data_IF_505377129059
#
_entry.id   IF_505377129059
#
_cell.length_a   1.000
_cell.length_b   1.000
_cell.length_c   1.000
_cell.angle_alpha   90.00
_cell.angle_beta   90.00
_cell.angle_gamma   90.00
#
_symmetry.space_group_name_H-M   'P 1'
#
loop_
_entity.id
_entity.type
_entity.pdbx_description
1 polymer ?
#
# COMPACT_ATOMS: atom_id res chain seq x y z
N UNK A 1 2.55 3.71 -12.64
CA UNK A 1 1.35 3.82 -12.22
C UNK A 1 0.73 2.42 -11.90
N UNK A 2 -0.25 2.53 -11.19
CA UNK A 2 -0.61 1.25 -10.54
C UNK A 2 -1.66 0.91 -11.42
N UNK A 3 -2.88 1.45 -11.97
CA UNK A 3 -3.99 1.10 -12.29
C UNK A 3 -3.51 1.40 -14.20
N UNK A 4 -4.32 0.37 -14.23
CA UNK A 4 -4.40 0.23 -16.29
C UNK A 4 -5.60 0.89 -16.73
N UNK A 5 -6.41 0.77 -15.97
CA UNK A 5 -7.92 1.92 -16.19
C UNK A 5 -8.50 3.05 -14.79
N UNK A 6 -8.82 3.92 -15.09
CA UNK A 6 -8.45 4.69 -14.03
C UNK A 6 -10.09 5.42 -14.13
N UNK A 7 -10.49 7.00 -13.53
CA UNK A 7 -11.40 7.45 -13.46
C UNK A 7 -12.50 7.53 -14.56
N UNK A 8 -11.41 8.13 -15.67
CA UNK A 8 -11.68 8.48 -17.13
C UNK A 8 -12.14 7.36 -18.08
N UNK A 9 -11.49 6.13 -18.02
CA UNK A 9 -12.04 4.74 -18.16
C UNK A 9 -13.70 4.72 -17.46
N UNK A 10 -13.72 4.57 -16.31
CA UNK A 10 -14.95 4.41 -15.50
C UNK A 10 -16.06 5.41 -16.00
N UNK A 11 -15.94 6.52 -15.99
CA UNK A 11 -16.78 7.35 -17.18
C UNK A 11 -16.88 6.97 -18.43
N UNK A 12 -16.21 6.87 -19.40
CA UNK A 12 -16.50 6.68 -20.43
C UNK A 12 -17.35 5.52 -20.30
N UNK A 13 -17.12 4.36 -19.59
CA UNK A 13 -17.94 3.08 -19.50
C UNK A 13 -19.16 3.56 -18.92
N UNK A 14 -19.74 4.26 -18.13
CA UNK A 14 -20.81 4.67 -17.30
C UNK A 14 -21.75 5.32 -18.46
N UNK A 15 -20.91 6.50 -19.09
CA UNK A 15 -21.51 7.27 -20.06
C UNK A 15 -22.25 6.17 -21.13
N UNK A 16 -21.54 5.34 -21.74
CA UNK A 16 -22.04 4.03 -22.47
C UNK A 16 -23.16 3.81 -22.06
N UNK A 17 -23.10 3.28 -21.29
CA UNK A 17 -23.79 2.32 -20.68
C UNK A 17 -25.79 3.08 -20.17
N UNK A 18 -25.41 4.25 -19.67
CA UNK A 18 -26.38 5.41 -19.31
C UNK A 18 -27.10 5.81 -20.74
N UNK A 19 -26.47 5.62 -21.75
CA UNK A 19 -26.98 5.67 -23.24
C UNK A 19 -27.56 4.44 -23.70
N UNK A 20 -27.12 3.17 -23.36
CA UNK A 20 -27.92 1.97 -23.89
C UNK A 20 -28.89 1.53 -23.28
N UNK A 21 -29.27 2.10 -21.69
CA UNK A 21 -30.16 1.87 -20.87
C UNK A 21 -31.00 3.19 -21.27
N UNK A 22 -31.18 3.78 -21.96
CA UNK A 22 -31.81 5.32 -22.67
C UNK A 22 -32.40 6.20 -21.06
N UNK A 23 -30.91 6.65 -20.02
CA UNK A 23 -31.30 7.22 -18.50
C UNK A 23 -30.99 8.37 -19.16
N UNK A 24 -31.75 9.53 -19.18
CA UNK A 24 -31.62 10.66 -19.51
C UNK A 24 -31.79 11.73 -18.45
N UNK A 25 -32.38 10.97 -17.17
CA UNK A 25 -32.05 12.25 -16.04
C UNK A 25 -31.40 12.38 -15.34
N UNK A 26 -31.59 13.80 -14.62
CA UNK A 26 -29.90 14.36 -13.73
C UNK A 26 -29.77 13.36 -13.04
N UNK A 27 -28.75 12.82 -13.07
CA UNK A 27 -27.23 12.12 -12.08
C UNK A 27 -26.87 12.73 -11.04
N UNK A 28 -26.72 12.59 -9.87
CA UNK A 28 -25.84 12.18 -8.83
C UNK A 28 -24.96 11.70 -8.60
N UNK A 29 -23.56 12.22 -8.74
CA UNK A 29 -22.11 11.21 -8.08
C UNK A 29 -22.32 10.78 -6.60
N UNK A 30 -22.29 9.62 -5.99
CA UNK A 30 -22.66 9.49 -4.82
C UNK A 30 -21.02 8.46 -4.02
N UNK A 31 -20.17 8.43 -3.40
CA UNK A 31 -19.23 8.48 -3.04
C UNK A 31 -19.71 7.16 -1.74
N UNK A 32 -19.45 6.14 -1.68
CA UNK A 32 -19.57 5.13 -1.08
C UNK A 32 -18.31 4.50 -0.68
N UNK A 33 -17.39 5.43 0.67
CA UNK A 33 -16.31 5.03 1.47
C UNK A 33 -16.37 4.31 2.95
N UNK A 34 -17.61 3.56 2.85
CA UNK A 34 -18.26 2.66 4.18
C UNK A 34 -17.22 1.38 4.49
N UNK A 35 -16.48 0.95 3.00
CA UNK A 35 -15.36 0.09 3.22
C UNK A 35 -14.08 -0.13 4.79
N UNK A 36 -13.76 0.84 4.82
CA UNK A 36 -13.12 0.86 6.33
C UNK A 36 -13.51 1.00 7.38
N UNK A 37 -13.39 0.54 8.13
CA UNK A 37 -13.85 1.07 10.10
C UNK A 37 -12.59 1.77 10.44
N UNK A 38 -13.44 2.32 11.65
CA UNK A 38 -12.39 3.44 12.56
C UNK A 38 -11.52 4.24 11.78
N UNK A 39 -10.67 5.00 12.65
CA UNK A 39 -10.44 6.32 11.90
C UNK A 39 -9.22 6.44 10.53
N UNK A 40 -9.44 7.44 9.97
CA UNK A 40 -8.57 7.29 8.26
C UNK A 40 -6.85 7.39 9.48
N UNK A 41 -6.81 8.64 10.40
CA UNK A 41 -5.49 8.58 10.74
C UNK A 41 -5.34 7.76 12.39
N UNK A 42 -4.20 7.45 12.32
CA UNK A 42 -3.92 6.65 13.68
C UNK A 42 -3.04 7.87 14.57
N UNK A 43 -3.84 7.67 15.68
CA UNK A 43 -3.73 8.55 16.87
C UNK A 43 -2.72 8.85 17.02
N UNK A 44 -1.86 7.54 17.24
CA UNK A 44 -0.33 7.08 17.36
C UNK A 44 1.13 7.52 16.07
N UNK A 45 0.69 8.25 14.98
CA UNK A 45 1.22 8.64 14.42
C UNK A 45 1.55 10.56 14.74
N UNK A 46 3.23 10.39 14.55
CA UNK A 46 3.29 11.71 14.71
C UNK A 46 2.84 13.10 13.66
N UNK A 47 2.41 13.40 14.13
CA UNK A 47 1.39 14.82 13.33
C UNK A 47 2.26 15.69 11.95
N UNK A 48 3.44 15.66 11.92
CA UNK A 48 4.63 15.93 10.97
C UNK A 48 4.54 14.92 9.83
N UNK A 49 4.05 13.48 10.04
CA UNK A 49 3.38 12.80 9.20
C UNK A 49 2.47 12.69 8.40
N UNK A 50 1.18 13.09 9.26
CA UNK A 50 0.30 13.18 8.68
C UNK A 50 0.11 14.16 7.40
N UNK A 51 -0.84 13.63 6.05
CA UNK A 51 -1.29 14.82 5.26
C UNK A 51 0.34 15.89 4.42
N UNK A 52 1.43 14.54 5.18
CA UNK A 52 2.87 15.17 3.96
C UNK A 52 3.35 13.89 3.61
N UNK A 53 3.62 12.76 4.44
CA UNK A 53 4.20 11.39 4.39
C UNK A 53 3.57 10.35 4.07
N UNK A 54 1.57 10.69 4.30
CA UNK A 54 0.55 9.83 4.25
C UNK A 54 -0.40 10.99 4.42
N UNK A 55 -1.03 10.07 3.48
CA UNK A 55 -3.00 10.45 3.38
C UNK A 55 -3.77 10.25 4.62
N UNK A 56 -4.77 10.57 4.57
CA UNK A 56 -5.71 10.01 5.00
C UNK A 56 -6.10 8.18 4.76
N UNK A 57 -6.06 6.98 5.00
CA UNK A 57 -6.54 5.88 5.02
C UNK A 57 -8.21 5.79 4.94
N UNK A 58 -8.05 5.68 3.37
CA UNK A 58 -9.57 5.57 3.00
C UNK A 58 -9.81 4.15 1.81
N UNK A 59 -10.81 3.84 1.79
CA UNK A 59 -11.02 2.67 0.80
C UNK A 59 -10.79 3.67 -0.98
N UNK A 60 -10.92 4.31 -1.18
CA UNK A 60 -11.03 5.23 -2.14
C UNK A 60 -9.94 6.18 -1.88
N UNK A 61 -9.05 5.92 -3.50
CA UNK A 61 -7.85 7.71 -3.02
C UNK A 61 -7.28 7.34 -4.63
N UNK A 62 -6.74 8.38 -4.92
CA UNK A 62 -6.70 7.99 -6.38
C UNK A 62 -5.00 8.97 -5.99
N UNK A 63 -4.03 8.68 -7.14
CA UNK A 63 -2.86 9.23 -7.03
C UNK A 63 -2.11 9.23 -5.68
N UNK A 64 -2.54 8.08 -4.75
CA UNK A 64 -1.78 8.01 -3.26
C UNK A 64 -2.34 9.11 -2.58
N UNK A 65 -3.54 9.54 -2.67
CA UNK A 65 -4.00 10.61 -1.85
C UNK A 65 -4.00 12.05 -2.22
N UNK A 66 -2.80 12.32 -3.59
CA UNK A 66 -2.57 13.39 -4.02
C UNK A 66 -3.76 13.95 -4.72
N UNK A 67 -3.70 15.50 -4.91
CA UNK A 67 -4.18 16.47 -5.82
C UNK A 67 -3.82 15.42 -7.73
N UNK A 68 -4.46 16.08 -8.63
CA UNK A 68 -4.04 15.14 -10.11
C UNK A 68 -3.16 16.10 -10.58
N UNK A 69 -2.33 15.01 -11.45
CA UNK A 69 -0.75 15.68 -11.81
C UNK A 69 0.15 16.17 -11.05
N UNK A 70 0.44 16.22 -9.80
CA UNK A 70 1.28 16.65 -8.65
C UNK A 70 1.94 15.52 -8.49
N UNK A 71 3.02 14.51 -8.37
CA UNK A 71 3.57 13.82 -8.59
C UNK A 71 4.03 13.82 -6.82
N UNK A 72 4.23 15.45 -6.85
CA UNK A 72 4.52 15.97 -5.44
C UNK A 72 4.22 16.77 -4.27
N UNK A 73 2.67 16.84 -4.96
CA UNK A 73 1.61 18.05 -4.54
C UNK A 73 0.84 17.52 -2.96
N UNK A 74 0.48 18.63 -2.62
CA UNK A 74 -0.18 18.52 -1.31
C UNK A 74 -0.87 17.10 -1.53
N UNK A 75 -1.27 16.54 -0.75
CA UNK A 75 -2.24 15.67 -0.11
C UNK A 75 -3.62 16.42 0.30
N UNK A 76 -4.52 15.57 -0.80
CA UNK A 76 -6.08 15.94 -0.32
C UNK A 76 -6.34 15.66 1.21
N UNK A 77 -7.07 16.13 2.06
CA UNK A 77 -7.78 15.95 3.51
C UNK A 77 -8.48 15.00 3.55
N UNK A 78 -9.43 14.65 2.27
CA UNK A 78 -10.22 14.11 1.95
C UNK A 78 -9.99 13.16 0.41
N UNK A 79 -9.60 12.24 0.33
CA UNK A 79 -9.27 11.45 -0.72
C UNK A 79 -10.36 10.47 -1.42
N UNK A 80 -11.27 10.68 -0.37
CA UNK A 80 -12.55 9.88 -1.23
C UNK A 80 -13.19 10.98 -2.07
N UNK A 81 -13.55 11.66 -1.28
CA UNK A 81 -14.83 12.97 -1.93
C UNK A 81 -14.03 13.80 -3.38
N UNK A 82 -12.18 13.54 -2.93
CA UNK A 82 -11.37 14.20 -4.49
C UNK A 82 -11.84 13.22 -5.41
N UNK A 83 -11.72 11.57 -5.00
CA UNK A 83 -11.85 11.00 -6.12
C UNK A 83 -13.05 10.96 -6.85
N UNK A 84 -14.25 11.08 -6.17
CA UNK A 84 -15.54 11.46 -6.67
C UNK A 84 -15.88 12.51 -7.22
N UNK A 85 -15.16 13.34 -7.11
CA UNK A 85 -14.91 15.06 -7.51
C UNK A 85 -14.12 14.59 -9.09
N UNK A 86 -13.19 14.17 -9.20
CA UNK A 86 -12.62 13.51 -10.52
C UNK A 86 -13.52 12.66 -11.42
N UNK A 87 -13.86 11.97 -10.85
CA UNK A 87 -15.09 11.06 -11.51
C UNK A 87 -16.36 11.73 -12.06
N UNK A 88 -17.06 12.84 -11.34
CA UNK A 88 -17.99 13.70 -11.77
C UNK A 88 -17.14 14.44 -12.83
N UNK A 89 -15.76 15.28 -12.54
CA UNK A 89 -15.57 15.97 -13.91
C UNK A 89 -15.21 15.40 -15.20
N UNK A 90 -14.63 13.99 -15.08
CA UNK A 90 -14.53 12.80 -15.90
C UNK A 90 -15.75 12.62 -16.57
N UNK A 91 -17.04 12.63 -16.08
CA UNK A 91 -18.42 11.58 -16.32
C UNK A 91 -18.85 12.95 -17.01
N UNK A 92 -18.51 14.52 -16.63
CA UNK A 92 -18.93 15.68 -17.56
C UNK A 92 -18.33 15.66 -18.89
N UNK A 93 -17.21 15.73 -19.10
CA UNK A 93 -16.25 15.45 -20.05
C UNK A 93 -16.35 14.65 -21.23
N UNK A 94 -16.86 13.25 -20.53
CA UNK A 94 -16.77 12.04 -21.35
C UNK A 94 -18.46 12.59 -22.01
N UNK A 95 -19.59 12.15 -21.46
CA UNK A 95 -20.84 12.91 -21.69
C UNK A 95 -20.39 13.70 -23.04
N UNK A 96 -20.09 14.96 -23.14
CA UNK A 96 -19.74 15.81 -24.19
C UNK A 96 -19.10 15.30 -25.02
N UNK A 97 -18.19 14.53 -25.01
CA UNK A 97 -17.09 13.95 -25.86
C UNK A 97 -18.11 12.67 -26.73
N UNK A 98 -18.53 11.95 -26.29
CA UNK A 98 -19.65 11.26 -26.57
C UNK A 98 -20.53 12.04 -27.40
N UNK A 99 -21.45 13.05 -26.96
CA UNK A 99 -22.37 13.68 -27.53
C UNK A 99 -23.67 13.17 -26.81
N UNK A 100 -23.64 12.85 -25.85
CA UNK A 100 -24.84 12.17 -24.72
C UNK A 100 -25.39 13.62 -24.10
N UNK A 101 -26.76 14.01 -23.86
CA UNK A 101 -27.04 14.92 -23.16
C UNK A 101 -27.15 14.41 -21.11
N UNK A 102 -25.87 14.65 -20.70
CA UNK A 102 -26.21 13.92 -19.39
C UNK A 102 -26.74 15.15 -18.46
N UNK A 103 -27.26 15.53 -17.50
CA UNK A 103 -27.37 16.63 -16.34
C UNK A 103 -27.09 16.03 -15.73
N UNK A 104 -25.33 16.07 -14.87
CA UNK A 104 -24.77 15.86 -13.74
C UNK A 104 -24.99 17.17 -12.47
N UNK A 105 -25.21 16.51 -11.63
CA UNK A 105 -25.80 17.83 -10.58
C UNK A 105 -23.90 18.29 -9.98
N UNK A 106 -23.89 19.35 -9.39
CA UNK A 106 -22.34 19.74 -8.94
C UNK A 106 -22.55 19.12 -7.58
N UNK A 107 -22.93 18.69 -7.03
CA UNK A 107 -22.95 18.40 -5.79
C UNK A 107 -22.53 16.75 -5.61
N UNK A 108 -21.57 16.38 -4.88
CA UNK A 108 -21.68 14.89 -4.17
C UNK A 108 -22.12 14.27 -3.27
N UNK A 109 -22.97 13.24 -3.11
CA UNK A 109 -23.48 12.48 -1.97
C UNK A 109 -22.24 11.82 -1.24
N UNK A 110 -22.51 11.10 -0.25
CA UNK A 110 -21.82 10.32 0.52
C UNK A 110 -22.83 10.01 1.51
N UNK A 111 -22.29 8.05 1.44
CA UNK A 111 -22.66 7.46 2.15
C UNK A 111 -22.77 6.28 1.59
N UNK A 112 -23.25 5.48 2.67
CA UNK A 112 -22.82 3.69 1.92
C UNK A 112 -24.14 3.25 1.04
N UNK A 113 -24.08 2.72 -0.09
CA UNK A 113 -25.14 2.19 -1.21
C UNK A 113 -26.09 1.94 -0.55
N UNK A 114 -26.71 2.28 -0.86
CA UNK A 114 -28.30 1.10 -1.04
C UNK A 114 -27.92 -0.40 -1.16
N UNK A 115 -28.00 -1.20 -0.54
CA UNK A 115 -27.17 -2.71 -0.43
C UNK A 115 -28.62 -3.53 -0.93
N UNK A 116 -29.25 -3.51 -2.14
CA UNK A 116 -29.98 -4.59 -2.17
C UNK A 116 -30.33 -5.68 -1.86
N UNK A 117 -28.89 -6.44 -1.44
CA UNK A 117 -28.71 -7.63 -1.31
C UNK A 117 -28.56 -7.91 0.49
N UNK A 118 -28.56 -6.73 1.03
CA UNK A 118 -28.27 -7.05 2.91
C UNK A 118 -29.17 -7.08 3.41
N UNK A 119 -30.51 -6.60 2.90
CA UNK A 119 -31.61 -6.10 3.98
C UNK A 119 -32.98 -6.77 3.23
N UNK A 120 -32.94 -7.34 1.98
CA UNK A 120 -34.33 -7.72 1.45
C UNK A 120 -35.43 -6.92 1.29
N UNK A 121 -35.39 -5.44 1.38
CA UNK A 121 -36.07 -4.62 1.43
C UNK A 121 -36.33 -3.60 0.20
N UNK A 122 -35.44 -3.54 -0.25
CA UNK A 122 -35.12 -2.45 -1.42
C UNK A 122 -35.91 -3.13 -2.92
N UNK A 123 -36.99 -1.98 -3.60
CA UNK A 123 -37.67 -2.62 -5.31
C UNK A 123 -36.97 -2.19 -6.14
N UNK A 124 -35.46 -1.18 -5.93
CA UNK A 124 -34.62 -0.79 -6.41
C UNK A 124 -33.38 -2.24 -6.61
N UNK A 125 -33.61 -2.57 -7.68
CA UNK A 125 -32.45 -3.71 -8.22
C UNK A 125 -31.18 -2.39 -8.66
N UNK A 126 -30.43 -2.10 -8.08
CA UNK A 126 -28.79 -1.85 -8.62
C UNK A 126 -28.26 -1.98 -9.56
N UNK A 127 -28.49 -1.19 -10.54
CA UNK A 127 -27.93 -1.56 -12.09
C UNK A 127 -26.09 -1.29 -12.17
N UNK A 128 -25.28 -2.38 -11.98
CA UNK A 128 -23.81 -2.40 -12.59
C UNK A 128 -23.73 -1.27 -13.82
N UNK A 129 -23.48 -0.66 -13.64
CA UNK A 129 -23.18 0.74 -15.06
C UNK A 129 -21.67 0.56 -15.57
N UNK A 130 -20.84 0.16 -15.07
CA UNK A 130 -19.22 -0.03 -15.21
C UNK A 130 -18.08 -0.65 -14.24
N UNK A 131 -17.27 -0.60 -14.73
CA UNK A 131 -16.24 -1.25 -13.66
C UNK A 131 -15.02 -0.91 -13.96
N UNK A 132 -13.52 -0.82 -13.02
CA UNK A 132 -12.30 -0.56 -13.76
C UNK A 132 -11.87 -1.41 -12.37
N UNK A 133 -10.97 -2.25 -13.01
CA UNK A 133 -9.94 -2.82 -11.72
C UNK A 133 -8.59 -2.53 -11.34
N UNK A 134 -8.24 -2.40 -10.66
CA UNK A 134 -6.59 -1.87 -10.06
C UNK A 134 -5.85 -3.08 -10.52
N UNK A 135 -4.65 -2.54 -10.76
CA UNK A 135 -3.57 -3.86 -10.91
C UNK A 135 -3.17 -4.89 -10.31
N UNK A 136 -2.60 -5.91 -10.50
CA UNK A 136 -2.46 -7.24 -10.00
C UNK A 136 -2.01 -6.91 -8.35
N UNK A 137 -2.13 -7.73 -7.37
CA UNK A 137 -1.41 -7.80 -6.16
C UNK A 137 -0.39 -7.72 -6.20
N UNK A 138 0.51 -8.60 -6.51
CA UNK A 138 1.83 -8.42 -7.20
C UNK A 138 2.87 -7.01 -7.97
N UNK A 139 1.68 -6.37 -8.28
CA UNK A 139 2.25 -5.13 -9.12
C UNK A 139 1.94 -4.21 -7.78
N UNK A 140 0.97 -3.99 -7.08
CA UNK A 140 0.58 -3.31 -6.33
C UNK A 140 1.78 -3.86 -5.08
N UNK A 141 2.19 -4.91 -4.38
CA UNK A 141 3.03 -5.10 -3.71
C UNK A 141 4.56 -4.47 -4.20
N UNK A 142 4.79 -4.47 -5.42
CA UNK A 142 5.72 -4.04 -6.12
C UNK A 142 5.77 -2.62 -5.97
N UNK A 143 5.06 -2.09 -6.39
CA UNK A 143 5.07 -0.55 -5.98
C UNK A 143 5.10 0.00 -4.89
N UNK A 144 4.49 -0.63 -3.52
CA UNK A 144 4.60 -0.43 -2.26
C UNK A 144 5.76 -0.36 -1.86
N UNK A 145 6.58 -1.29 -1.85
CA UNK A 145 8.27 -1.84 -1.92
C UNK A 145 9.33 -0.92 -2.35
N UNK A 146 9.02 -0.81 -3.78
CA UNK A 146 9.67 0.03 -4.28
C UNK A 146 9.82 1.77 -4.17
N UNK A 147 8.53 2.30 -4.20
CA UNK A 147 8.29 3.75 -3.54
C UNK A 147 7.78 4.19 -2.40
N UNK A 148 8.33 2.87 -0.81
CA UNK A 148 7.90 3.00 0.16
C UNK A 148 6.43 3.73 0.27
N UNK A 149 5.73 3.57 -0.52
CA UNK A 149 4.27 3.86 0.03
C UNK A 149 3.12 3.60 0.87
N UNK A 150 3.08 4.77 1.49
CA UNK A 150 2.83 4.22 3.04
C UNK A 150 0.99 4.24 3.23
N UNK A 151 0.46 4.61 2.01
CA UNK A 151 -0.47 4.66 1.95
C UNK A 151 -1.19 3.64 1.49
N UNK A 152 -0.54 2.84 0.60
CA UNK A 152 -0.62 1.72 0.04
C UNK A 152 -0.48 0.53 1.44
N UNK A 153 0.29 0.69 1.69
CA UNK A 153 0.90 -0.21 2.61
C UNK A 153 -0.41 -0.49 4.16
N UNK A 154 -1.18 0.75 4.15
CA UNK A 154 -2.04 0.90 5.17
C UNK A 154 -3.21 0.49 4.19
N UNK A 155 -3.52 0.49 3.14
CA UNK A 155 -4.85 0.07 2.52
C UNK A 155 -4.37 -1.63 2.31
N UNK A 156 -3.34 -1.95 1.80
CA UNK A 156 -3.06 -3.72 1.96
C UNK A 156 -3.39 -4.18 3.49
N UNK A 157 -3.20 -3.32 4.12
CA UNK A 157 -3.41 -4.11 5.71
C UNK A 157 -4.84 -3.77 6.15
N UNK A 158 -5.40 -3.16 6.10
CA UNK A 158 -6.48 -2.95 5.53
C UNK A 158 -7.88 -3.98 5.17
N UNK A 159 -7.27 -4.42 4.13
CA UNK A 159 -7.50 -5.30 3.06
C UNK A 159 -7.65 -6.54 3.22
N UNK A 160 -6.46 -7.26 3.98
CA UNK A 160 -6.03 -8.31 4.89
C UNK A 160 -6.64 -8.28 5.81
N UNK A 161 -7.12 -7.47 6.58
CA UNK A 161 -8.18 -7.71 7.87
C UNK A 161 -9.24 -7.67 7.48
N UNK A 162 -9.93 -7.44 6.30
CA UNK A 162 -11.49 -7.78 5.96
C UNK A 162 -11.54 -9.00 5.39
N UNK A 163 -10.80 -9.29 4.15
CA UNK A 163 -10.20 -10.76 3.87
C UNK A 163 -10.17 -11.84 5.04
N UNK A 164 -9.64 -11.44 6.24
CA UNK A 164 -9.41 -12.60 7.35
C UNK A 164 -10.66 -12.48 8.11
N UNK A 165 -11.59 -11.33 7.64
CA UNK A 165 -13.54 -11.34 8.25
C UNK A 165 -12.86 -10.69 9.67
N UNK A 166 -11.62 -10.00 9.98
CA UNK A 166 -11.92 -8.79 10.70
C UNK A 166 -12.09 -7.43 10.15
N UNK A 167 -12.85 -6.20 11.48
CA UNK A 167 -13.06 -5.11 10.40
C UNK A 167 -11.77 -4.27 9.87
N UNK A 168 -11.96 -3.51 9.17
CA UNK A 168 -10.93 -3.11 7.72
C UNK A 168 -10.22 -1.77 8.67
N UNK A 169 -9.85 -1.76 10.27
CA UNK A 169 -9.40 -0.83 10.43
C UNK A 169 -8.04 -1.20 11.20
N UNK A 170 -6.83 -0.17 11.76
CA UNK A 170 -5.79 -0.44 12.02
C UNK A 170 -5.87 -1.53 13.14
N UNK A 171 -6.52 -1.60 13.91
CA UNK A 171 -6.41 -2.86 15.03
C UNK A 171 -7.07 -4.12 14.18
N UNK A 172 -7.66 -3.81 13.14
CA UNK A 172 -7.85 -5.13 12.49
C UNK A 172 -6.84 -5.73 11.29
N UNK A 173 -6.15 -4.96 11.34
CA UNK A 173 -4.94 -5.26 10.47
C UNK A 173 -3.97 -5.70 11.23
N UNK A 174 -3.58 -5.11 12.48
CA UNK A 174 -3.02 -5.46 13.48
C UNK A 174 -2.67 -7.28 13.90
N UNK A 175 -4.51 -7.41 14.30
CA UNK A 175 -4.72 -8.40 14.73
C UNK A 175 -4.86 -9.60 13.36
N UNK A 176 -5.25 -9.39 12.30
CA UNK A 176 -4.37 -10.41 10.66
C UNK A 176 -3.12 -10.40 10.71
N UNK A 177 -2.33 -9.73 10.46
CA UNK A 177 -1.23 -10.11 10.54
C UNK A 177 -0.46 -11.04 11.52
N UNK A 178 -1.14 -10.53 13.11
CA UNK A 178 -0.97 -11.15 14.34
C UNK A 178 -1.09 -12.74 14.01
N UNK A 179 -2.26 -13.05 13.61
CA UNK A 179 -2.65 -14.40 13.29
C UNK A 179 -1.90 -14.92 12.39
N UNK A 180 -1.59 -14.77 11.31
CA UNK A 180 -0.79 -15.43 10.11
C UNK A 180 0.44 -15.71 10.65
N UNK A 181 1.43 -14.24 11.56
CA UNK A 181 2.63 -14.73 11.96
C UNK A 181 2.52 -16.11 13.24
N UNK A 182 1.51 -16.44 14.11
CA UNK A 182 1.41 -17.13 15.04
C UNK A 182 0.96 -18.42 14.37
N UNK A 183 0.72 -18.48 13.06
CA UNK A 183 0.94 -19.87 12.78
C UNK A 183 1.73 -19.94 12.28
N UNK A 184 2.68 -19.20 11.89
CA UNK A 184 3.89 -19.65 11.17
C UNK A 184 5.43 -19.72 12.39
N UNK A 185 5.19 -18.70 13.46
CA UNK A 185 6.46 -18.64 14.57
C UNK A 185 5.05 -18.47 15.73
N UNK A 186 5.69 -19.47 16.65
CA UNK A 186 5.63 -20.25 17.86
C UNK A 186 6.29 -18.68 19.15
N UNK A 187 7.11 -18.22 18.33
CA UNK A 187 7.24 -16.99 19.27
C UNK A 187 7.27 -15.91 18.92
N UNK A 188 6.00 -14.73 19.67
CA UNK A 188 5.56 -13.65 19.20
C UNK A 188 6.36 -12.56 20.19
N UNK A 189 7.14 -13.01 21.32
CA UNK A 189 7.19 -12.17 22.17
C UNK A 189 7.71 -10.41 21.73
N UNK A 190 7.22 -9.71 22.57
CA UNK A 190 7.30 -8.50 22.60
C UNK A 190 7.28 -7.74 20.85
N UNK A 191 6.68 -8.52 20.00
CA UNK A 191 5.78 -8.50 18.93
C UNK A 191 4.75 -7.50 18.89
N UNK A 192 4.82 -6.21 18.80
CA UNK A 192 3.40 -5.09 18.56
C UNK A 192 3.09 -4.23 17.75
N UNK A 193 1.96 -4.57 16.59
CA UNK A 193 1.72 -3.85 15.57
C UNK A 193 0.78 -3.21 15.81
N UNK A 194 0.64 -1.67 15.30
CA UNK A 194 -0.28 -0.47 15.44
C UNK A 194 -0.43 0.00 14.06
N UNK A 195 0.38 -0.33 13.27
CA UNK A 195 -0.04 0.06 11.47
C UNK A 195 0.85 -0.85 10.86
N UNK A 196 0.09 -0.52 9.44
CA UNK A 196 0.93 -1.39 8.51
C UNK A 196 2.15 -0.96 7.51
N UNK A 197 2.29 0.53 7.88
CA UNK A 197 3.85 1.47 6.99
C UNK A 197 4.77 1.49 7.72
N UNK A 198 4.30 1.35 9.28
CA UNK A 198 5.78 1.36 10.36
C UNK A 198 6.12 3.30 10.68
N UNK A 199 5.26 3.94 10.47
CA UNK A 199 5.17 5.19 10.88
C UNK A 199 4.61 5.82 12.55
N UNK A 200 4.15 4.10 12.76
CA UNK A 200 3.89 4.19 14.50
C UNK A 200 5.16 4.30 14.86
N UNK A 201 5.79 4.94 15.96
CA UNK A 201 7.00 4.76 16.62
C UNK A 201 6.18 3.64 17.79
N UNK A 202 5.35 3.13 18.08
CA UNK A 202 4.91 2.20 19.22
C UNK A 202 4.85 0.64 18.45
N UNK A 203 5.25 0.46 16.88
CA UNK A 203 5.45 -0.52 16.26
C UNK A 203 6.42 -1.77 16.98
N UNK A 204 6.60 -2.39 17.01
CA UNK A 204 7.60 -3.29 17.97
C UNK A 204 8.28 -4.68 17.46
N UNK A 205 8.81 -4.99 16.62
CA UNK A 205 9.41 -6.14 16.13
C UNK A 205 10.77 -6.59 16.21
N UNK A 206 11.12 -7.47 17.10
CA UNK A 206 12.88 -8.02 16.73
C UNK A 206 13.22 -8.52 15.70
N UNK A 207 14.65 -8.09 15.32
CA UNK A 207 15.27 -8.18 14.16
C UNK A 207 14.97 -10.00 13.49
N UNK A 208 15.10 -11.00 14.95
CA UNK A 208 14.94 -12.18 14.36
C UNK A 208 13.43 -12.66 14.25
N UNK A 209 12.40 -11.88 14.61
CA UNK A 209 11.46 -12.13 14.19
C UNK A 209 10.71 -11.39 12.37
N UNK A 210 11.47 -10.66 12.24
CA UNK A 210 11.36 -10.04 10.97
C UNK A 210 12.52 -10.63 10.06
N UNK A 211 13.53 -11.61 10.10
CA UNK A 211 14.51 -12.24 9.37
C UNK A 211 13.41 -13.15 8.95
N UNK A 212 12.96 -13.99 9.97
CA UNK A 212 12.10 -15.08 10.35
C UNK A 212 10.89 -14.94 9.09
N UNK A 213 9.82 -13.70 9.28
CA UNK A 213 8.95 -13.20 8.39
C UNK A 213 9.55 -13.51 7.02
N UNK A 214 10.55 -12.37 6.60
CA UNK A 214 11.29 -12.26 4.90
C UNK A 214 11.35 -14.39 4.63
N UNK A 215 11.96 -14.88 5.74
CA UNK A 215 12.61 -16.59 5.15
C UNK A 215 11.09 -17.07 4.88
N UNK A 216 10.58 -17.47 5.39
CA UNK A 216 9.05 -17.68 5.33
C UNK A 216 8.36 -17.03 4.41
N UNK A 217 8.43 -15.83 3.56
CA UNK A 217 8.06 -15.19 2.49
C UNK A 217 8.18 -16.09 1.65
N UNK A 218 9.79 -15.92 1.31
CA UNK A 218 10.70 -16.48 0.79
C UNK A 218 10.35 -18.07 0.28
N UNK A 219 10.24 -18.66 1.03
CA UNK A 219 10.16 -20.31 1.24
C UNK A 219 8.44 -20.67 0.27
N UNK A 220 7.48 -19.80 0.40
CA UNK A 220 6.76 -20.23 -0.42
C UNK A 220 5.57 -19.54 -1.15
N UNK A 221 5.33 -20.32 -2.53
CA UNK A 221 4.79 -19.82 -4.04
C UNK A 221 3.80 -18.81 -3.65
N UNK A 222 2.84 -18.84 -2.35
CA UNK A 222 2.05 -17.75 -2.55
C UNK A 222 2.61 -16.45 -2.17
N UNK A 223 3.41 -16.37 -1.61
CA UNK A 223 4.24 -15.11 -1.14
C UNK A 223 5.90 -14.70 -1.32
N UNK A 224 6.15 -15.56 -2.08
CA UNK A 224 7.56 -15.52 -2.94
C UNK A 224 7.86 -14.11 -3.72
N UNK A 225 6.28 -13.76 -4.23
CA UNK A 225 7.03 -12.82 -5.15
C UNK A 225 6.47 -11.22 -4.41
N UNK A 226 6.50 -11.88 -3.19
CA UNK A 226 6.76 -10.40 -2.22
C UNK A 226 8.17 -9.98 -2.25
N UNK A 227 8.82 -11.25 -1.45
CA UNK A 227 10.14 -11.34 -1.63
C UNK A 227 11.05 -10.50 -3.20
N UNK A 228 10.45 -11.16 -4.13
CA UNK A 228 11.18 -10.58 -5.36
C UNK A 228 10.86 -9.54 -5.44
N UNK A 229 9.81 -9.05 -4.91
CA UNK A 229 9.51 -7.32 -5.34
C UNK A 229 10.17 -6.36 -4.66
N UNK A 230 10.89 -6.93 -3.64
CA UNK A 230 11.90 -5.82 -2.62
C UNK A 230 12.69 -5.42 -3.80
N UNK A 231 12.98 -4.32 -3.36
CA UNK A 231 14.13 -3.02 -4.01
C UNK A 231 15.98 -4.01 -4.41
N UNK A 232 16.21 -4.05 -5.28
CA UNK A 232 17.94 -4.08 -5.47
C UNK A 232 18.70 -3.65 -5.32
N UNK A 233 19.51 -3.63 -4.22
CA UNK A 233 21.17 -3.17 -4.20
C UNK A 233 21.54 -2.52 -5.48
N UNK A 234 22.42 -1.41 -5.93
CA UNK A 234 22.77 -0.95 -6.88
C UNK A 234 21.73 -0.75 -7.71
N UNK A 235 20.75 -1.05 -8.20
CA UNK A 235 19.68 -0.80 -9.44
C UNK A 235 18.48 -0.07 -9.28
N UNK A 236 17.65 -0.43 -8.05
CA UNK A 236 16.18 -0.34 -8.69
C UNK A 236 15.52 0.02 -6.98
N UNK A 237 14.48 0.71 -7.17
CA UNK A 237 13.77 0.99 -5.82
C UNK A 237 14.59 1.95 -4.64
N UNK A 238 14.13 1.78 -3.41
CA UNK A 238 14.64 2.78 -2.34
C UNK A 238 16.67 2.15 -2.13
N UNK A 239 16.55 1.05 -2.95
CA UNK A 239 18.28 0.85 -2.85
C UNK A 239 18.95 1.17 -3.87
N UNK A 240 18.67 1.69 -5.19
CA UNK A 240 19.24 2.04 -6.06
C UNK A 240 20.44 2.75 -6.14
N UNK A 241 20.73 3.56 -5.47
CA UNK A 241 22.14 4.06 -4.95
C UNK A 241 22.66 3.62 -3.97
N UNK A 242 22.28 2.40 -3.18
CA UNK A 242 23.33 2.15 -2.18
C UNK A 242 24.29 0.55 -2.40
N UNK A 243 25.01 0.46 -1.98
CA UNK A 243 26.04 -0.72 -2.06
C UNK A 243 26.60 -0.77 -3.82
N UNK A 244 26.52 0.33 -4.64
CA UNK A 244 27.06 0.56 -5.98
C UNK A 244 28.43 -0.07 -5.70
N UNK A 245 28.97 -0.82 -6.97
CA UNK A 245 30.47 -1.54 -7.21
C UNK A 245 31.11 -2.60 -6.06
N UNK A 246 29.77 -2.97 -5.26
CA UNK A 246 30.24 -3.85 -3.85
C UNK A 246 29.85 -5.56 -4.83
N UNK A 247 30.29 -6.42 -3.43
CA UNK A 247 29.71 -7.87 -3.65
C UNK A 247 28.28 -7.85 -3.36
N UNK A 248 27.29 -7.02 -2.80
CA UNK A 248 26.06 -6.92 -2.59
C UNK A 248 25.52 -6.49 -3.75
N UNK A 249 25.51 -5.70 -4.76
CA UNK A 249 24.98 -4.98 -5.92
C UNK A 249 24.35 -6.28 -6.90
N UNK A 250 23.02 -6.08 -6.77
CA UNK A 250 22.65 -7.27 -7.51
C UNK A 250 22.30 -8.35 -6.92
N UNK A 251 23.19 -8.63 -6.10
CA UNK A 251 22.53 -9.96 -4.98
C UNK A 251 21.84 -9.69 -4.21
N UNK A 252 21.98 -8.51 -3.41
CA UNK A 252 21.47 -7.73 -2.10
C UNK A 252 19.40 -7.43 -2.71
N UNK A 253 18.73 -7.90 -2.07
CA UNK A 253 17.10 -6.91 -2.20
C UNK A 253 16.78 -6.76 -0.91
N UNK A 254 16.20 -5.93 -0.39
CA UNK A 254 15.38 -5.70 1.04
C UNK A 254 14.71 -4.10 0.73
N UNK A 255 13.48 -4.10 2.01
CA UNK A 255 13.19 -2.66 2.41
C UNK A 255 13.75 -2.11 3.35
N UNK A 256 13.73 -0.84 2.83
CA UNK A 256 14.08 0.00 4.09
C UNK A 256 13.54 0.99 5.03
N UNK A 257 13.84 1.04 6.35
CA UNK A 257 12.85 1.84 7.17
C UNK A 257 13.55 3.25 7.82
N UNK A 258 13.31 3.95 7.66
CA UNK A 258 13.63 4.62 8.44
C UNK A 258 12.74 5.96 9.02
N UNK A 259 12.70 6.80 9.98
CA UNK A 259 12.30 7.66 10.82
C UNK A 259 13.46 8.15 11.41
N UNK A 260 12.93 9.41 11.92
CA UNK A 260 13.68 10.53 12.40
C UNK A 260 15.27 9.84 13.46
N UNK A 261 14.67 8.89 14.25
CA UNK A 261 16.00 7.88 15.13
C UNK A 261 16.23 6.63 14.91
N UNK A 262 15.86 6.03 13.37
CA UNK A 262 15.57 5.01 13.20
C UNK A 262 16.11 4.33 11.42
N UNK A 263 17.28 3.91 11.49
CA UNK A 263 17.57 3.42 10.15
C UNK A 263 17.29 1.69 10.13
N UNK A 264 16.90 1.28 9.26
CA UNK A 264 16.68 -0.56 9.02
C UNK A 264 16.08 -1.08 7.47
N UNK A 265 17.32 -2.26 7.41
CA UNK A 265 16.85 -2.61 6.20
C UNK A 265 16.77 -4.64 6.78
N UNK A 266 15.92 -4.94 5.81
CA UNK A 266 15.51 -6.24 5.86
C UNK A 266 15.39 -6.74 4.86
N UNK A 267 15.71 -8.25 4.37
CA UNK A 267 15.30 -8.62 3.29
C UNK A 267 16.74 -9.73 2.78
N UNK A 268 17.09 -10.35 1.82
CA UNK A 268 17.75 -11.25 1.50
C UNK A 268 18.83 -11.10 0.28
N UNK A 269 19.92 -11.69 0.70
CA UNK A 269 20.65 -11.90 0.16
C UNK A 269 21.81 -12.78 -0.43
N UNK A 270 22.05 -13.05 -1.62
CA UNK A 270 22.61 -14.37 -2.39
C UNK A 270 24.49 -13.92 -2.21
N UNK A 271 25.00 -15.19 -1.71
CA UNK A 271 26.33 -15.04 -0.91
C UNK A 271 27.06 -15.39 -2.26
N UNK A 272 28.72 -14.96 -1.95
CA UNK A 272 29.34 -15.58 -3.28
C UNK A 272 29.30 -17.29 -3.37
N UNK A 273 29.00 -17.80 -2.35
CA UNK A 273 28.76 -19.27 -2.95
C UNK A 273 27.50 -20.11 -2.95
N UNK A 274 26.67 -18.89 -3.02
CA UNK A 274 25.22 -18.99 -4.23
C UNK A 274 24.47 -19.46 -3.08
N UNK A 275 24.48 -19.12 -1.72
CA UNK A 275 23.18 -18.99 -0.74
C UNK A 275 22.47 -17.77 -0.53
N UNK A 276 21.19 -18.52 -0.25
CA UNK A 276 20.40 -17.38 -0.19
C UNK A 276 20.49 -17.11 1.35
N UNK A 277 20.58 -15.70 1.93
CA UNK A 277 20.41 -15.15 3.40
C UNK A 277 19.25 -14.75 3.79
N UNK A 278 18.28 -14.73 4.32
CA UNK A 278 17.53 -13.73 4.68
C UNK A 278 18.45 -12.91 5.98
N UNK A 279 18.00 -11.70 5.93
CA UNK A 279 18.63 -11.18 7.29
C UNK A 279 17.46 -9.57 7.44
N UNK A 280 18.09 -9.36 8.60
CA UNK A 280 17.39 -8.05 9.16
C UNK A 280 18.47 -7.33 10.47
N UNK A 281 18.08 -6.21 9.86
CA UNK A 281 19.14 -4.92 10.22
C UNK A 281 18.25 -3.77 11.14
N UNK A 282 18.34 -3.64 12.51
CA UNK A 282 17.28 -2.75 12.88
C UNK A 282 18.36 -1.66 13.62
N UNK A 283 18.11 -0.33 13.83
CA UNK A 283 19.28 0.22 14.74
C UNK A 283 18.09 1.43 15.06
N UNK A 284 18.15 1.40 16.42
CA UNK A 284 17.23 2.64 17.08
C UNK A 284 18.55 3.40 17.66
N UNK A 285 17.61 4.90 18.03
CA UNK A 285 18.92 5.72 18.94
C UNK A 285 19.87 6.75 17.77
N UNK A 286 19.10 6.57 16.73
CA UNK A 286 20.45 6.83 15.46
C UNK A 286 20.09 8.86 15.28
N UNK A 287 19.33 9.53 16.43
CA UNK A 287 19.47 11.04 16.19
C UNK A 287 20.19 11.47 15.83
N UNK A 288 20.18 12.64 14.52
CA UNK A 288 21.32 12.79 14.15
C UNK A 288 22.50 12.46 13.28
N UNK A 289 22.25 10.75 13.35
CA UNK A 289 23.06 9.58 12.94
C UNK A 289 22.95 8.75 11.74
N UNK A 290 21.62 9.28 10.62
CA UNK A 290 20.76 8.42 10.28
C UNK A 290 21.85 7.61 8.75
N UNK A 291 22.48 8.73 8.55
CA UNK A 291 23.54 8.83 7.16
C UNK A 291 24.38 7.66 8.00
N UNK A 292 25.25 7.68 8.92
CA UNK A 292 26.68 6.81 9.49
C UNK A 292 25.63 5.07 9.81
N UNK A 293 24.45 5.25 10.06
CA UNK A 293 23.80 4.16 10.52
C UNK A 293 23.23 3.41 9.55
N UNK A 294 22.85 3.68 7.89
CA UNK A 294 22.97 3.34 6.82
C UNK A 294 24.08 2.71 6.22
N UNK A 295 25.15 3.77 6.53
CA UNK A 295 26.13 3.09 5.69
C UNK A 295 26.95 1.87 6.54
N UNK A 296 26.43 1.94 7.99
CA UNK A 296 26.88 0.33 8.74
C UNK A 296 25.80 -0.71 7.93
N UNK A 297 24.94 -0.47 7.92
CA UNK A 297 23.67 -1.44 7.27
C UNK A 297 24.11 -1.69 6.08
N UNK A 298 24.83 -1.09 4.96
CA UNK A 298 25.25 -1.50 3.88
C UNK A 298 26.49 -2.27 3.84
N UNK A 299 27.39 -2.03 4.38
CA UNK A 299 28.60 -2.54 4.95
C UNK A 299 28.15 -4.25 5.87
N UNK A 300 27.44 -3.96 6.48
CA UNK A 300 26.92 -5.52 7.02
C UNK A 300 26.62 -6.63 6.33
N UNK A 301 25.46 -5.52 4.87
CA UNK A 301 25.11 -6.64 4.04
C UNK A 301 26.03 -6.78 3.23
N UNK A 302 26.73 -6.33 2.51
CA UNK A 302 27.96 -6.73 1.87
C UNK A 302 29.24 -7.83 2.12
N UNK A 303 29.44 -7.33 3.83
CA UNK A 303 30.14 -8.75 4.22
C UNK A 303 29.37 -10.06 4.24
N UNK A 304 27.54 -10.01 4.59
CA UNK A 304 27.29 -11.34 4.49
C UNK A 304 27.04 -11.69 2.92
N UNK A 305 26.86 -10.78 1.46
CA UNK A 305 27.20 -10.87 0.35
C UNK A 305 28.68 -11.37 0.07
N UNK A 306 29.21 -11.05 0.57
CA UNK A 306 31.14 -11.31 0.87
C UNK A 306 31.62 -13.26 1.26
N UNK A 307 30.26 -13.42 2.25
CA UNK A 307 30.61 -14.58 3.32
C UNK A 307 30.80 -15.88 1.71
N UNK A 308 31.47 -16.40 2.17
CA UNK A 308 31.78 -18.07 1.53
C UNK A 308 31.63 -19.01 2.89
N UNK A 309 29.80 -19.05 3.24
CA UNK A 309 29.64 -19.32 4.79
C UNK A 309 29.17 -21.15 4.65
N UNK A 310 29.91 -21.54 3.36
CA UNK A 310 29.92 -23.21 3.00
C UNK A 310 31.19 -23.45 4.31
N UNK A 311 30.63 -23.61 5.87
CA UNK A 311 31.05 -24.23 6.63
C UNK A 311 31.31 -25.98 6.24
N UNK A 312 32.23 -26.73 6.29
CA UNK A 312 32.55 -27.92 6.41
C UNK A 312 31.61 -28.66 6.57
#
# INVERSE_FOLDING_TARGET
MLGRAGLGTLAEQTVAQLQEQEISGPVTVQVDDSGYDGPAVLEQWPSAVVDVDIARVMPIATYGGREIGQRWGGLTPDPALHAAQVFRQQLVAQAQAQGVRLSVSPQIARGAAEDSDRTGSSTRTALRLAEVRSAPLAEQVRFMLHESDNLTAEAMARNTALAAGHPGSFEGAAAAVREVLEEETRDLTGLDLTDGSGLSGYTTITAEQLARAVRLAGEREETVAAVESLPVAGREGTLKDRMVGTAAEGSARGKTGTLGTVATLAGVVVTQDGRELAFSILTNDQRGRIPQAREMIDRAVVTLAECGCGGD
#
